data_IF_695298580250
#
_entry.id   IF_695298580250
#
_cell.length_a   1.000
_cell.length_b   1.000
_cell.length_c   1.000
_cell.angle_alpha   90.00
_cell.angle_beta   90.00
_cell.angle_gamma   90.00
#
_symmetry.space_group_name_H-M   'P 1'
#
loop_
_entity.id
_entity.type
_entity.pdbx_description
1 polymer ?
#
# COMPACT_ATOMS: atom_id res chain seq x y z
N UNK A 1 -2.95 -19.88 14.30
CA UNK A 1 -2.41 -18.71 13.48
C UNK A 1 -3.41 -18.69 12.21
N UNK A 2 -4.13 -17.25 12.04
CA UNK A 2 -5.08 -17.13 10.71
C UNK A 2 -4.18 -16.79 10.23
N UNK A 3 -4.55 -17.00 8.82
CA UNK A 3 -3.77 -16.65 7.55
C UNK A 3 -4.83 -15.50 6.92
N UNK A 4 -3.81 -14.33 6.57
CA UNK A 4 -4.65 -13.21 5.72
C UNK A 4 -4.68 -12.67 4.53
N UNK A 5 -5.39 -12.88 4.10
CA UNK A 5 -5.14 -11.61 2.74
C UNK A 5 -4.97 -10.23 2.41
N UNK A 6 -3.89 -10.00 2.37
CA UNK A 6 -3.52 -8.31 2.75
C UNK A 6 -3.69 -7.13 2.20
N UNK A 7 -4.30 -7.99 0.30
CA UNK A 7 -4.78 -6.81 -0.47
C UNK A 7 -6.49 -7.07 0.00
N UNK A 8 -7.15 -8.25 0.21
CA UNK A 8 -8.22 -7.69 0.66
C UNK A 8 -8.63 -7.32 1.92
N UNK A 9 -7.70 -7.17 3.32
CA UNK A 9 -7.22 -6.25 4.56
C UNK A 9 -7.59 -4.92 4.10
N UNK A 10 -6.92 -4.49 3.08
CA UNK A 10 -6.08 -3.35 2.74
C UNK A 10 -7.99 -2.77 1.64
N UNK A 11 -8.43 -3.14 1.06
CA UNK A 11 -9.71 -2.93 0.39
C UNK A 11 -10.75 -2.92 0.79
N UNK A 12 -11.24 -4.21 1.95
CA UNK A 12 -12.10 -4.03 2.94
C UNK A 12 -13.62 -3.84 2.36
N UNK A 13 -13.67 -4.84 0.66
CA UNK A 13 -14.30 -5.25 -0.41
C UNK A 13 -14.66 -3.78 -0.87
N UNK A 14 -14.00 -2.53 -0.85
CA UNK A 14 -13.81 -1.59 -2.13
C UNK A 14 -13.14 -1.65 -3.06
N UNK A 15 -13.37 -1.24 -4.49
CA UNK A 15 -12.67 -1.27 -5.57
C UNK A 15 -11.38 -0.30 -5.12
N UNK A 16 -10.40 -0.99 -6.01
CA UNK A 16 -9.31 -0.49 -5.35
C UNK A 16 -8.77 1.18 -5.92
N UNK A 17 -9.63 1.78 -6.49
CA UNK A 17 -9.32 2.98 -7.32
C UNK A 17 -10.12 3.84 -6.04
N UNK A 18 -10.84 3.38 -5.16
CA UNK A 18 -11.35 4.32 -4.40
C UNK A 18 -10.30 4.14 -2.58
N UNK A 19 -9.67 3.11 -2.66
CA UNK A 19 -8.46 3.33 -1.35
C UNK A 19 -7.46 4.09 -1.82
N UNK A 20 -7.22 5.17 -1.24
CA UNK A 20 -6.22 6.19 -1.03
C UNK A 20 -4.93 5.56 -0.90
N UNK A 21 -3.45 6.34 -2.08
CA UNK A 21 -2.61 5.25 -1.96
C UNK A 21 -1.68 5.59 -0.50
N UNK A 22 -2.42 6.53 0.37
CA UNK A 22 -2.12 6.93 1.92
C UNK A 22 -2.16 6.11 2.73
N UNK A 23 -3.85 5.59 2.59
CA UNK A 23 -4.32 4.60 2.79
C UNK A 23 -3.68 3.02 3.03
N UNK A 24 -2.82 2.64 1.24
CA UNK A 24 -2.83 1.50 0.56
C UNK A 24 -1.49 1.34 1.58
N UNK A 25 -0.57 1.99 1.79
CA UNK A 25 1.00 2.54 2.12
C UNK A 25 1.05 2.32 3.73
N UNK A 26 -0.02 2.74 4.54
CA UNK A 26 -0.42 2.82 6.23
C UNK A 26 -0.59 1.39 6.37
N UNK A 27 -1.35 0.72 5.85
CA UNK A 27 -2.00 -0.89 5.86
C UNK A 27 -0.83 -1.41 5.69
N UNK A 28 -0.15 -1.20 4.40
CA UNK A 28 0.41 -2.11 4.01
C UNK A 28 1.78 -2.43 5.16
N UNK A 29 2.33 -1.17 5.72
CA UNK A 29 3.58 -0.93 6.55
C UNK A 29 3.36 -2.05 7.52
N UNK A 30 1.67 -1.24 8.25
CA UNK A 30 1.55 -2.85 9.49
C UNK A 30 1.34 -3.58 9.24
N UNK A 31 0.76 -4.49 8.20
CA UNK A 31 0.70 -5.91 7.80
C UNK A 31 1.91 -6.54 7.44
N UNK A 32 3.04 -5.43 6.37
CA UNK A 32 4.36 -6.39 6.67
C UNK A 32 4.87 -6.48 7.96
N UNK A 33 5.26 -5.95 8.68
CA UNK A 33 5.75 -5.57 10.22
C UNK A 33 5.37 -6.42 10.84
N UNK A 34 4.05 -6.76 11.32
CA UNK A 34 3.84 -7.88 11.55
C UNK A 34 3.51 -9.10 11.40
N UNK A 35 3.57 -9.04 10.15
CA UNK A 35 4.42 -10.69 9.00
C UNK A 35 5.78 -10.95 9.17
N UNK A 36 6.78 -10.01 9.38
CA UNK A 36 7.81 -9.56 9.70
C UNK A 36 8.32 -10.19 11.08
N UNK A 37 7.45 -9.95 11.53
CA UNK A 37 7.21 -10.62 12.94
C UNK A 37 7.01 -11.48 13.57
N UNK A 38 6.70 -12.28 12.46
CA UNK A 38 6.04 -13.55 12.64
C UNK A 38 4.66 -13.47 13.08
N UNK A 39 3.71 -12.78 13.52
CA UNK A 39 2.43 -12.54 14.36
C UNK A 39 1.32 -12.47 13.94
N UNK A 40 1.71 -12.90 12.12
CA UNK A 40 0.75 -12.84 10.73
C UNK A 40 1.42 -13.75 9.90
N UNK A 41 0.72 -14.54 9.62
CA UNK A 41 1.10 -15.30 8.42
C UNK A 41 0.09 -15.15 6.85
N UNK A 42 0.76 -15.00 5.84
CA UNK A 42 -0.20 -14.69 4.52
C UNK A 42 -0.19 -15.62 3.56
N UNK A 43 -1.44 -15.31 3.53
CA UNK A 43 -2.11 -16.92 2.89
C UNK A 43 -1.44 -16.48 1.09
N UNK A 44 -1.04 -17.64 0.99
CA UNK A 44 -0.21 -17.75 -0.63
C UNK A 44 -1.26 -18.35 -1.22
N UNK A 45 -1.35 -17.95 -2.52
CA UNK A 45 -0.45 -17.47 -3.59
C UNK A 45 -0.47 -15.55 -3.49
N UNK A 46 -1.73 -15.33 -2.96
CA UNK A 46 -2.00 -13.61 -2.75
C UNK A 46 -1.24 -12.64 -2.83
N UNK A 47 0.03 -12.60 -2.74
CA UNK A 47 1.12 -12.01 -2.25
C UNK A 47 1.50 -10.86 -3.74
N UNK A 48 0.61 -11.00 -4.84
CA UNK A 48 0.78 -10.47 -6.05
C UNK A 48 -0.06 -9.30 -5.98
N UNK A 49 -1.23 -9.85 -5.48
CA UNK A 49 -1.99 -8.56 -5.86
C UNK A 49 -2.23 -7.83 -4.22
N UNK A 50 -0.82 -7.96 -3.17
CA UNK A 50 -0.96 -6.59 -2.71
C UNK A 50 0.31 -5.95 -3.42
N UNK A 51 1.75 -6.86 -3.29
CA UNK A 51 2.43 -5.83 -3.91
C UNK A 51 2.43 -5.19 -5.46
N UNK A 52 0.86 -5.27 -6.03
CA UNK A 52 0.38 -4.55 -7.12
C UNK A 52 0.04 -3.46 -6.52
N UNK A 53 -0.88 -3.45 -5.47
CA UNK A 53 -1.39 -2.22 -5.28
C UNK A 53 -1.02 -1.61 -4.05
N UNK A 54 0.76 -2.19 -3.11
CA UNK A 54 1.58 -1.22 -3.08
C UNK A 54 2.24 -0.72 -4.01
N UNK A 55 2.61 -1.49 -5.27
CA UNK A 55 3.61 -0.51 -6.30
C UNK A 55 2.74 0.97 -6.86
N UNK A 56 1.49 0.76 -7.35
CA UNK A 56 0.63 1.36 -8.00
C UNK A 56 0.54 2.89 -6.74
N UNK A 57 0.28 2.26 -4.94
CA UNK A 57 0.23 3.47 -4.39
C UNK A 57 1.47 4.57 -4.10
N UNK A 58 2.82 3.52 -4.35
CA UNK A 58 4.26 3.80 -4.32
C UNK A 58 4.67 5.00 -5.72
N UNK A 59 3.86 4.48 -6.89
CA UNK A 59 3.78 5.30 -7.53
C UNK A 59 3.74 6.91 -7.97
N UNK A 60 2.03 6.36 -7.37
CA UNK A 60 1.28 7.82 -7.56
C UNK A 60 2.09 8.15 -6.09
N UNK A 61 2.37 8.03 -4.86
CA UNK A 61 3.13 9.02 -4.00
C UNK A 61 4.21 9.33 -4.72
N UNK A 62 4.76 9.33 -5.35
CA UNK A 62 6.47 9.60 -6.31
C UNK A 62 5.82 10.87 -6.54
N UNK A 63 5.04 10.60 -7.67
CA UNK A 63 4.54 11.47 -8.95
C UNK A 63 3.62 12.70 -8.24
N UNK A 64 2.90 12.45 -6.78
CA UNK A 64 2.60 13.76 -6.26
C UNK A 64 3.55 14.63 -5.28
N UNK A 65 4.56 13.60 -5.14
CA UNK A 65 6.22 13.82 -4.58
C UNK A 65 6.75 15.35 -5.72
N UNK A 66 6.79 14.61 -6.47
CA UNK A 66 7.83 15.06 -7.61
C UNK A 66 6.70 16.65 -8.20
N UNK A 67 5.69 16.73 -8.45
CA UNK A 67 4.57 17.62 -8.82
C UNK A 67 5.10 18.77 -7.57
N UNK A 68 4.80 18.75 -6.17
CA UNK A 68 5.10 19.22 -5.06
C UNK A 68 6.47 19.82 -5.38
N UNK A 69 7.47 18.98 -5.50
CA UNK A 69 8.56 20.02 -5.31
C UNK A 69 8.96 20.60 -6.63
N UNK A 70 8.56 20.46 -8.05
CA UNK A 70 8.35 21.20 -8.86
C UNK A 70 7.83 22.81 -8.31
N UNK A 71 6.84 22.81 -8.17
CA UNK A 71 5.72 23.74 -7.30
C UNK A 71 6.72 24.65 -6.40
N UNK A 72 7.30 24.13 -5.41
CA UNK A 72 7.93 24.54 -4.46
C UNK A 72 9.42 25.17 -5.06
N UNK A 73 10.02 24.63 -5.94
CA UNK A 73 11.00 25.42 -7.01
C UNK A 73 11.01 26.28 -7.66
N UNK A 74 9.52 26.10 -8.24
CA UNK A 74 9.20 27.74 -9.03
C UNK A 74 8.59 28.36 -8.31
N UNK A 75 8.76 28.46 -7.34
CA UNK A 75 8.40 30.01 -6.54
C UNK A 75 8.95 30.25 -5.63
N UNK A 76 10.98 30.30 -6.06
CA UNK A 76 11.67 30.13 -5.45
C UNK A 76 12.58 31.60 -6.77
#
# INVERSE_FOLDING_TARGET
MKEINFAKTILQDRPWQEVSSGEVLQSSKALLSEWMAGEKRLERPKLYDHYALLLVALVDRVERLEEELQSLKNKT
#
